data_IF_544815777867
#
_entry.id   IF_544815777867
#
_cell.length_a   1.000
_cell.length_b   1.000
_cell.length_c   1.000
_cell.angle_alpha   90.00
_cell.angle_beta   90.00
_cell.angle_gamma   90.00
#
_symmetry.space_group_name_H-M   'P 1'
#
loop_
_entity.id
_entity.type
_entity.pdbx_description
1 polymer ?
#
# COMPACT_ATOMS: atom_id res chain seq x y z
N UNK A 1 -36.03 -0.69 -29.30
CA UNK A 1 -34.61 -1.26 -30.23
C UNK A 1 -33.75 -0.29 -30.05
N UNK A 2 -32.70 -0.98 -28.51
CA UNK A 2 -31.53 -0.63 -28.66
C UNK A 2 -30.61 -1.95 -28.80
N UNK A 3 -29.07 -2.31 -29.46
CA UNK A 3 -29.22 -3.03 -29.92
C UNK A 3 -28.38 -3.88 -28.41
N UNK A 4 -28.35 -5.01 -28.28
CA UNK A 4 -27.87 -5.58 -27.10
C UNK A 4 -26.09 -5.87 -26.96
N UNK A 5 -25.34 -5.40 -26.26
CA UNK A 5 -24.25 -5.49 -26.29
C UNK A 5 -24.05 -7.24 -26.25
N UNK A 6 -22.86 -7.44 -26.73
CA UNK A 6 -22.33 -8.52 -27.28
C UNK A 6 -21.84 -9.31 -25.98
N UNK A 7 -22.17 -10.72 -25.72
CA UNK A 7 -21.37 -11.33 -24.88
C UNK A 7 -20.28 -11.67 -24.35
N UNK A 8 -19.11 -10.64 -24.33
CA UNK A 8 -17.71 -10.79 -23.92
C UNK A 8 -17.43 -11.28 -23.05
N UNK A 9 -17.74 -12.43 -22.93
CA UNK A 9 -17.37 -13.69 -21.72
C UNK A 9 -16.46 -15.04 -22.42
N UNK A 10 -16.08 -14.84 -23.03
CA UNK A 10 -15.43 -15.74 -24.14
C UNK A 10 -14.01 -16.09 -23.28
N UNK A 11 -13.72 -16.80 -21.89
CA UNK A 11 -12.10 -16.51 -21.46
C UNK A 11 -11.38 -16.62 -22.57
N UNK A 12 -9.89 -15.86 -22.27
CA UNK A 12 -8.65 -15.49 -23.10
C UNK A 12 -8.58 -17.30 -23.22
N UNK A 13 -8.06 -17.43 -24.67
CA UNK A 13 -7.95 -18.49 -25.37
C UNK A 13 -6.87 -19.31 -23.99
N UNK A 14 -7.09 -20.20 -23.46
CA UNK A 14 -6.42 -21.22 -22.23
C UNK A 14 -4.97 -21.14 -23.57
N UNK A 15 -4.02 -20.87 -22.89
CA UNK A 15 -2.79 -20.12 -23.34
C UNK A 15 -1.72 -21.82 -22.60
N UNK A 16 -2.06 -22.67 -23.91
CA UNK A 16 -1.54 -24.36 -23.51
C UNK A 16 -0.28 -23.82 -22.94
N UNK A 17 0.40 -24.98 -22.40
CA UNK A 17 0.97 -25.13 -21.51
C UNK A 17 2.60 -24.50 -22.54
N UNK A 18 3.28 -23.26 -22.23
CA UNK A 18 4.06 -22.78 -23.12
C UNK A 18 4.75 -24.39 -23.54
N UNK A 19 5.71 -25.72 -22.73
CA UNK A 19 6.03 -26.43 -23.16
C UNK A 19 5.31 -27.32 -23.86
N UNK A 20 3.75 -27.50 -24.17
CA UNK A 20 3.33 -28.11 -25.37
C UNK A 20 3.64 -27.14 -26.48
N UNK A 21 3.43 -26.32 -26.40
CA UNK A 21 3.70 -25.49 -27.64
C UNK A 21 5.40 -26.04 -28.07
N UNK A 22 5.85 -25.27 -27.56
CA UNK A 22 7.63 -26.03 -27.48
C UNK A 22 8.24 -27.36 -28.43
N UNK A 23 7.00 -28.27 -27.44
CA UNK A 23 6.96 -29.62 -27.74
C UNK A 23 6.04 -30.02 -29.21
N UNK A 24 5.05 -29.03 -30.01
CA UNK A 24 4.62 -29.23 -31.05
C UNK A 24 5.38 -28.60 -31.91
N UNK A 25 6.04 -27.36 -31.82
CA UNK A 25 6.73 -26.69 -32.64
C UNK A 25 8.31 -27.64 -32.84
N UNK A 26 8.65 -28.28 -32.20
CA UNK A 26 9.66 -29.06 -32.22
C UNK A 26 9.92 -30.37 -33.18
N UNK A 27 7.70 -30.81 -32.84
CA UNK A 27 7.61 -32.49 -33.69
C UNK A 27 7.53 -31.79 -35.50
N UNK A 28 6.82 -30.83 -35.51
CA UNK A 28 6.59 -29.74 -36.80
C UNK A 28 7.89 -29.80 -37.59
N UNK A 29 9.00 -29.01 -36.72
CA UNK A 29 10.12 -28.96 -37.69
C UNK A 29 10.89 -30.24 -37.97
N UNK A 30 10.93 -31.09 -36.80
CA UNK A 30 12.06 -32.29 -36.94
C UNK A 30 11.60 -33.11 -38.56
N UNK A 31 9.74 -32.78 -38.40
CA UNK A 31 9.74 -33.68 -40.06
C UNK A 31 10.12 -33.08 -40.96
N UNK A 32 9.99 -31.73 -40.95
CA UNK A 32 10.33 -30.54 -42.21
C UNK A 32 12.04 -31.08 -42.38
N UNK A 33 12.56 -31.31 -41.71
CA UNK A 33 14.33 -31.22 -41.69
C UNK A 33 14.56 -32.75 -41.92
N UNK A 34 13.59 -33.69 -41.20
CA UNK A 34 13.85 -35.18 -41.98
C UNK A 34 14.08 -35.09 -43.30
N UNK A 35 12.57 -34.65 -43.58
CA UNK A 35 12.85 -34.50 -45.25
C UNK A 35 13.62 -34.14 -46.13
N UNK A 36 13.61 -32.55 -45.76
CA UNK A 36 15.25 -32.11 -45.79
C UNK A 36 16.56 -32.75 -46.21
N UNK A 37 17.13 -33.64 -45.20
CA UNK A 37 17.85 -34.80 -45.01
C UNK A 37 17.73 -35.26 -45.88
N UNK A 38 16.74 -36.10 -46.62
CA UNK A 38 16.35 -37.46 -46.73
C UNK A 38 16.55 -36.99 -48.66
N UNK A 39 16.16 -35.98 -49.02
CA UNK A 39 16.53 -35.04 -50.14
C UNK A 39 17.73 -34.73 -50.56
N UNK A 40 18.38 -34.49 -49.53
CA UNK A 40 19.92 -34.01 -49.70
C UNK A 40 21.03 -35.33 -50.09
N UNK A 41 20.96 -36.25 -49.19
CA UNK A 41 21.11 -37.70 -49.56
C UNK A 41 21.28 -38.30 -50.63
N UNK A 42 19.64 -38.27 -51.15
CA UNK A 42 19.00 -38.80 -52.20
C UNK A 42 20.30 -38.11 -53.78
N UNK A 43 20.13 -36.70 -53.38
CA UNK A 43 20.78 -35.56 -54.31
C UNK A 43 21.83 -35.84 -54.25
N UNK A 44 22.57 -36.50 -53.43
CA UNK A 44 24.09 -36.55 -53.18
C UNK A 44 24.53 -37.88 -53.92
N UNK A 45 23.67 -39.15 -53.72
CA UNK A 45 24.38 -40.40 -54.28
C UNK A 45 25.70 -40.85 -53.61
N UNK A 46 26.18 -41.49 -54.43
CA UNK A 46 27.97 -41.85 -53.84
C UNK A 46 29.04 -41.01 -53.83
N UNK A 47 29.11 -39.80 -53.95
CA UNK A 47 29.37 -38.47 -53.75
C UNK A 47 29.98 -38.09 -52.24
N UNK A 48 31.38 -37.85 -51.97
CA UNK A 48 31.70 -37.47 -50.73
C UNK A 48 30.67 -36.11 -50.20
N UNK A 49 30.22 -36.34 -48.84
CA UNK A 49 30.10 -35.27 -47.91
C UNK A 49 30.60 -33.90 -48.25
N UNK A 50 30.12 -32.53 -48.47
CA UNK A 50 31.14 -31.26 -48.70
C UNK A 50 31.69 -30.79 -47.38
N UNK A 51 31.63 -31.23 -46.25
CA UNK A 51 32.19 -31.07 -45.73
C UNK A 51 31.81 -32.36 -44.46
N UNK A 52 32.74 -33.30 -44.66
CA UNK A 52 33.03 -34.57 -44.11
C UNK A 52 33.05 -34.61 -42.43
N UNK A 53 33.08 -33.46 -41.78
CA UNK A 53 33.72 -33.03 -40.32
C UNK A 53 32.25 -32.43 -39.37
N UNK A 54 31.29 -32.19 -40.46
CA UNK A 54 30.25 -31.97 -39.73
C UNK A 54 28.88 -32.50 -40.11
N UNK A 55 28.99 -32.92 -41.37
CA UNK A 55 27.68 -33.67 -42.02
C UNK A 55 28.40 -35.07 -42.21
N UNK A 56 27.65 -35.99 -41.16
CA UNK A 56 28.00 -37.64 -41.52
C UNK A 56 28.02 -38.21 -42.63
N UNK A 57 28.31 -39.06 -43.00
CA UNK A 57 28.16 -40.29 -43.89
C UNK A 57 27.26 -40.83 -44.45
N UNK A 58 26.02 -41.06 -43.99
CA UNK A 58 25.07 -42.00 -43.76
C UNK A 58 23.61 -41.38 -43.34
N UNK A 59 22.53 -41.07 -43.84
CA UNK A 59 21.54 -40.42 -43.20
C UNK A 59 20.83 -40.74 -42.03
N UNK A 60 20.91 -41.93 -41.51
CA UNK A 60 20.43 -42.52 -39.96
C UNK A 60 21.92 -41.87 -39.16
N UNK A 61 22.63 -41.65 -39.38
CA UNK A 61 24.01 -40.93 -38.06
C UNK A 61 23.51 -39.29 -38.25
N UNK A 62 23.47 -38.76 -39.48
CA UNK A 62 22.14 -37.52 -39.42
C UNK A 62 20.90 -37.20 -39.01
N UNK A 63 19.92 -38.22 -39.37
CA UNK A 63 19.20 -37.88 -38.35
C UNK A 63 19.14 -38.06 -36.70
N UNK A 64 19.94 -39.12 -36.31
CA UNK A 64 20.23 -39.49 -34.49
C UNK A 64 21.13 -38.12 -34.20
N UNK A 65 22.08 -37.69 -35.21
CA UNK A 65 22.57 -36.30 -34.92
C UNK A 65 22.07 -34.75 -34.79
N UNK A 66 20.84 -34.91 -35.52
CA UNK A 66 19.34 -34.13 -35.44
C UNK A 66 18.69 -34.32 -33.87
N UNK A 67 18.03 -35.40 -34.17
CA UNK A 67 17.27 -35.84 -32.94
C UNK A 67 17.87 -34.90 -31.44
N UNK A 68 19.46 -35.29 -31.48
CA UNK A 68 19.80 -35.27 -29.99
C UNK A 68 20.71 -34.09 -30.33
N UNK A 69 20.59 -32.73 -31.00
CA UNK A 69 20.14 -31.60 -30.99
C UNK A 69 19.23 -30.74 -30.41
N UNK A 70 17.99 -31.32 -31.08
CA UNK A 70 16.58 -30.53 -31.28
C UNK A 70 16.38 -31.15 -29.27
N UNK A 71 16.30 -32.39 -29.20
CA UNK A 71 16.55 -32.67 -27.36
C UNK A 71 17.25 -32.02 -27.05
N UNK A 72 18.36 -31.74 -27.26
CA UNK A 72 19.42 -30.89 -26.05
C UNK A 72 19.05 -29.24 -25.70
N UNK A 73 17.97 -28.78 -27.08
CA UNK A 73 17.46 -27.93 -27.04
C UNK A 73 16.24 -27.51 -25.94
N UNK A 74 15.14 -28.95 -26.31
CA UNK A 74 14.61 -28.52 -25.46
C UNK A 74 14.60 -28.94 -24.01
N UNK A 75 15.29 -29.53 -23.57
CA UNK A 75 15.93 -30.02 -22.16
C UNK A 75 16.49 -28.52 -21.62
N UNK A 76 17.22 -27.57 -22.49
CA UNK A 76 17.37 -26.65 -21.75
C UNK A 76 16.53 -25.38 -21.86
N UNK A 77 15.53 -25.56 -22.74
CA UNK A 77 14.47 -24.99 -22.65
C UNK A 77 13.43 -25.35 -21.22
N UNK A 78 13.28 -26.33 -21.05
CA UNK A 78 12.50 -26.87 -19.92
C UNK A 78 13.13 -26.43 -18.45
N UNK A 79 14.63 -26.50 -18.45
CA UNK A 79 15.78 -25.72 -17.17
C UNK A 79 15.59 -24.24 -17.38
N UNK A 80 15.91 -23.89 -18.40
CA UNK A 80 15.56 -22.41 -18.13
C UNK A 80 14.29 -21.96 -17.86
N UNK A 81 13.13 -22.59 -18.50
CA UNK A 81 11.90 -22.25 -17.94
C UNK A 81 11.29 -22.60 -16.19
N UNK A 82 12.44 -23.49 -16.01
CA UNK A 82 12.41 -24.24 -14.18
C UNK A 82 13.23 -22.75 -13.68
N UNK A 83 14.26 -22.49 -13.52
CA UNK A 83 14.54 -21.73 -13.12
C UNK A 83 14.26 -20.01 -12.95
N UNK A 84 13.38 -19.77 -13.94
CA UNK A 84 12.91 -18.37 -14.28
C UNK A 84 11.27 -18.62 -13.60
N UNK A 85 10.92 -19.49 -13.19
CA UNK A 85 9.63 -19.98 -12.15
C UNK A 85 9.92 -19.98 -10.56
N UNK A 86 11.06 -20.63 -10.69
CA UNK A 86 11.70 -20.65 -9.54
C UNK A 86 12.15 -19.39 -8.95
N UNK A 87 12.73 -18.39 -9.49
CA UNK A 87 13.24 -17.09 -9.29
C UNK A 87 12.10 -16.15 -9.03
N UNK A 88 11.24 -16.16 -10.04
CA UNK A 88 9.77 -15.78 -10.06
C UNK A 88 8.95 -15.72 -8.78
N UNK A 89 8.79 -17.54 -8.25
CA UNK A 89 8.32 -17.59 -6.89
C UNK A 89 9.13 -16.59 -5.42
N UNK A 90 10.88 -16.76 -5.59
CA UNK A 90 11.48 -16.11 -4.57
C UNK A 90 10.66 -14.66 -4.35
N UNK A 91 10.64 -14.28 -5.75
CA UNK A 91 10.32 -12.58 -5.81
C UNK A 91 8.98 -12.48 -4.99
N UNK A 92 8.02 -13.22 -5.79
CA UNK A 92 6.55 -13.38 -5.32
C UNK A 92 6.62 -13.31 -3.72
N UNK A 93 7.46 -14.37 -3.15
CA UNK A 93 7.39 -14.14 -1.50
C UNK A 93 8.00 -13.40 -0.97
N UNK A 94 8.82 -12.58 -1.85
CA UNK A 94 9.30 -11.01 -1.17
C UNK A 94 8.70 -9.95 -1.19
N UNK A 95 7.72 -9.62 -2.72
CA UNK A 95 7.15 -8.96 -2.62
C UNK A 95 5.35 -9.61 -1.33
N UNK A 96 5.36 -10.74 -1.08
CA UNK A 96 4.27 -11.25 -0.41
C UNK A 96 4.85 -10.44 1.28
N UNK A 97 5.84 -11.02 1.25
CA UNK A 97 6.37 -10.30 2.90
C UNK A 97 7.05 -9.21 2.89
N UNK A 98 7.09 -8.34 1.83
CA UNK A 98 6.88 -6.59 2.06
C UNK A 98 5.08 -6.19 2.20
N UNK A 99 4.59 -6.91 1.48
CA UNK A 99 3.20 -6.23 1.68
C UNK A 99 2.06 -6.41 2.90
N UNK A 100 3.32 -7.56 3.37
CA UNK A 100 2.80 -7.86 5.34
C UNK A 100 3.64 -7.26 6.13
N UNK A 101 3.79 -6.57 5.87
CA UNK A 101 5.05 -5.60 7.09
C UNK A 101 4.48 -3.91 6.68
N UNK A 102 4.68 -3.59 5.10
CA UNK A 102 4.29 -2.66 4.59
C UNK A 102 2.79 -1.65 5.08
N UNK A 103 2.46 -2.49 4.86
CA UNK A 103 0.86 -2.46 5.19
C UNK A 103 0.57 -1.74 7.05
N UNK A 104 0.86 -2.32 7.13
CA UNK A 104 0.64 -2.09 9.05
C UNK A 104 1.78 -1.20 9.38
N UNK A 105 3.04 -1.21 9.21
CA UNK A 105 3.90 0.40 9.10
C UNK A 105 3.67 1.25 8.57
N UNK A 106 3.24 1.61 7.43
CA UNK A 106 2.46 2.46 7.08
C UNK A 106 0.99 3.21 7.65
N UNK A 107 0.46 2.68 8.47
CA UNK A 107 -1.12 2.60 9.62
C UNK A 107 -0.11 3.47 10.54
N UNK A 108 0.82 2.60 11.37
CA UNK A 108 1.17 2.72 12.58
C UNK A 108 1.97 4.49 12.39
N UNK A 109 2.62 4.06 11.03
CA UNK A 109 3.23 5.77 11.01
C UNK A 109 2.25 6.84 11.28
N UNK A 110 1.63 7.12 10.47
CA UNK A 110 0.97 7.73 9.79
C UNK A 110 -0.17 8.31 11.20
N UNK A 111 -0.82 7.00 12.02
CA UNK A 111 -1.70 7.27 13.34
C UNK A 111 -0.58 7.91 14.42
N UNK A 112 0.61 6.92 14.49
CA UNK A 112 1.62 8.51 15.35
C UNK A 112 1.86 9.48 14.76
N UNK A 113 1.98 10.31 13.79
CA UNK A 113 2.18 11.34 13.44
C UNK A 113 0.82 12.67 13.60
N UNK A 114 -0.44 11.49 13.02
CA UNK A 114 -1.41 12.48 13.46
C UNK A 114 -1.57 12.49 14.88
N UNK A 115 -1.19 11.09 15.57
CA UNK A 115 -1.24 11.53 17.31
C UNK A 115 -0.73 12.64 17.67
N UNK A 116 0.56 12.73 17.26
CA UNK A 116 2.04 13.77 17.64
C UNK A 116 1.11 15.37 17.61
N UNK A 117 0.86 15.05 16.18
CA UNK A 117 0.17 16.43 15.47
C UNK A 117 -1.40 17.09 16.31
N UNK A 118 -1.75 16.28 16.94
CA UNK A 118 -3.08 16.29 17.86
C UNK A 118 -2.81 16.69 19.08
N UNK A 119 -1.36 16.44 19.78
CA UNK A 119 -1.13 16.50 21.17
C UNK A 119 -0.29 17.68 21.28
N UNK A 120 0.06 18.26 19.96
CA UNK A 120 0.85 19.44 19.83
C UNK A 120 0.27 21.11 20.28
N UNK A 121 -1.17 20.40 19.02
CA UNK A 121 -2.57 21.39 18.71
C UNK A 121 -3.39 21.83 19.93
N UNK A 122 -3.16 20.57 21.07
CA UNK A 122 -4.12 20.65 22.15
C UNK A 122 -2.90 21.58 23.48
N UNK A 123 -1.53 21.43 23.31
CA UNK A 123 -0.57 21.75 24.07
C UNK A 123 -0.99 23.56 23.43
N UNK A 124 -0.89 23.79 22.21
CA UNK A 124 -0.94 25.16 21.87
C UNK A 124 -2.08 25.43 22.40
N UNK A 125 -3.21 25.02 22.66
CA UNK A 125 -4.94 25.45 22.65
C UNK A 125 -4.83 25.56 24.31
N UNK A 126 -3.87 25.10 25.13
CA UNK A 126 -3.41 24.77 26.46
C UNK A 126 -3.04 26.12 26.82
N UNK A 127 -2.26 26.87 26.07
CA UNK A 127 -1.14 27.44 26.37
C UNK A 127 -1.79 29.17 25.98
N UNK A 128 -2.82 29.07 25.15
CA UNK A 128 -3.76 30.08 24.92
C UNK A 128 -4.84 30.73 25.93
N UNK A 129 -5.30 29.64 26.59
CA UNK A 129 -6.31 29.51 27.49
C UNK A 129 -5.65 29.97 28.66
N UNK A 130 -4.16 29.41 29.12
CA UNK A 130 -3.77 29.17 30.40
C UNK A 130 -3.89 30.72 31.18
N UNK A 131 -3.85 31.88 30.64
CA UNK A 131 -3.89 33.17 30.72
C UNK A 131 -5.01 33.62 31.36
N UNK A 132 -6.55 33.27 30.74
CA UNK A 132 -7.56 33.66 31.36
C UNK A 132 -7.72 32.51 32.15
N UNK A 133 -8.09 31.54 32.56
CA UNK A 133 -7.77 30.21 33.74
C UNK A 133 -7.00 31.24 34.45
N UNK A 134 -5.59 31.74 34.16
CA UNK A 134 -5.15 32.71 35.42
C UNK A 134 -5.71 33.66 36.23
N UNK A 135 -6.04 34.31 35.17
CA UNK A 135 -7.07 35.49 36.06
C UNK A 135 -8.08 35.08 36.73
N UNK A 136 -9.30 34.37 35.80
CA UNK A 136 -10.36 34.12 36.60
C UNK A 136 -10.04 33.07 38.04
N UNK A 137 -8.69 32.80 38.17
CA UNK A 137 -7.96 32.40 39.55
C UNK A 137 -7.84 33.24 40.30
N UNK A 138 -6.77 34.11 40.06
CA UNK A 138 -6.37 35.59 41.12
C UNK A 138 -8.41 36.33 41.06
N UNK A 139 -9.15 36.02 40.25
CA UNK A 139 -10.53 37.14 40.26
C UNK A 139 -11.27 35.72 41.83
N UNK A 140 -10.92 35.31 41.73
CA UNK A 140 -11.72 34.28 43.04
C UNK A 140 -11.19 34.45 44.58
N UNK A 141 -9.49 34.32 44.24
CA UNK A 141 -8.90 34.69 45.38
C UNK A 141 -9.28 35.98 45.67
N UNK A 142 -9.22 36.98 45.25
CA UNK A 142 -9.55 38.36 45.51
C UNK A 142 -11.00 38.30 46.27
N UNK A 143 -12.12 37.84 45.52
CA UNK A 143 -13.19 37.92 46.20
C UNK A 143 -13.65 36.56 47.38
N UNK A 144 -12.24 35.87 47.57
CA UNK A 144 -12.67 35.13 48.56
C UNK A 144 -12.16 35.92 49.92
N UNK A 145 -10.59 36.83 49.74
CA UNK A 145 -10.36 37.23 49.99
C UNK A 145 -10.91 38.49 51.02
N UNK A 146 -12.07 39.08 49.90
CA UNK A 146 -13.11 40.05 50.33
C UNK A 146 -14.30 39.55 51.21
N UNK A 147 -14.38 38.27 50.91
CA UNK A 147 -15.62 37.61 51.57
C UNK A 147 -15.42 38.22 53.58
N UNK A 148 -14.02 37.50 53.93
CA UNK A 148 -13.96 37.83 55.28
C UNK A 148 -14.22 38.43 56.35
N UNK A 149 -13.77 39.54 55.89
CA UNK A 149 -14.34 41.11 56.38
C UNK A 149 -15.83 41.62 56.10
N UNK A 150 -16.41 41.68 55.30
CA UNK A 150 -17.65 42.21 54.27
C UNK A 150 -18.67 40.54 55.75
N UNK A 151 -18.25 39.90 55.79
CA UNK A 151 -19.25 38.86 56.37
C UNK A 151 -19.06 39.51 58.24
N UNK A 152 -18.07 40.34 58.64
CA UNK A 152 -17.87 40.72 60.30
C UNK A 152 -18.70 42.08 60.30
N UNK A 153 -18.61 42.59 59.28
CA UNK A 153 -19.51 44.39 59.36
C UNK A 153 -20.87 43.92 58.88
N UNK A 154 -22.11 44.24 59.97
CA UNK A 154 -23.71 44.01 59.55
C UNK A 154 -23.80 44.85 59.16
N UNK A 155 -23.32 46.29 58.70
CA UNK A 155 -23.63 47.22 57.90
C UNK A 155 -23.17 46.95 56.34
N UNK A 156 -22.66 46.13 55.87
CA UNK A 156 -21.58 45.86 55.05
C UNK A 156 -22.80 44.88 53.45
N UNK A 157 -24.12 45.13 53.68
CA UNK A 157 -24.89 44.04 52.87
C UNK A 157 -24.87 44.59 51.88
N UNK A 158 -24.49 45.67 50.97
CA UNK A 158 -24.59 46.15 49.33
C UNK A 158 -23.36 45.28 49.03
N UNK A 159 -21.93 45.50 49.88
CA UNK A 159 -21.18 44.90 49.94
C UNK A 159 -20.90 43.46 49.50
N UNK A 160 -21.78 42.78 50.26
CA UNK A 160 -21.72 41.34 49.92
C UNK A 160 -22.87 41.54 48.49
N UNK A 161 -23.95 41.87 48.50
CA UNK A 161 -24.44 41.44 46.72
C UNK A 161 -23.26 41.85 46.11
N UNK A 162 -22.96 43.47 45.88
CA UNK A 162 -21.65 42.89 45.00
C UNK A 162 -21.10 42.19 45.13
N UNK A 163 -20.50 41.55 45.75
CA UNK A 163 -19.20 40.41 45.75
C UNK A 163 -20.32 38.96 45.49
N UNK A 164 -21.28 38.52 45.83
CA UNK A 164 -22.28 37.69 45.07
C UNK A 164 -22.10 38.04 43.82
N UNK A 165 -22.64 39.37 42.89
CA UNK A 165 -23.13 39.35 41.58
C UNK A 165 -21.29 39.35 41.29
N UNK A 166 -20.50 39.60 41.80
CA UNK A 166 -19.14 39.50 40.83
C UNK A 166 -18.75 38.13 40.79
N UNK A 167 -18.94 37.15 41.61
CA UNK A 167 -18.86 35.79 41.66
C UNK A 167 -19.66 34.91 40.67
N UNK A 168 -21.13 35.25 40.58
CA UNK A 168 -21.65 35.10 39.21
C UNK A 168 -21.39 35.42 37.83
N UNK A 169 -21.37 36.62 37.97
CA UNK A 169 -20.43 36.87 36.76
C UNK A 169 -18.96 35.68 36.13
N UNK A 170 -17.99 35.85 37.47
CA UNK A 170 -16.88 34.96 37.10
C UNK A 170 -17.35 33.66 36.93
N UNK A 171 -18.14 33.08 37.91
CA UNK A 171 -18.87 31.68 37.43
C UNK A 171 -19.20 31.64 36.26
N UNK A 172 -19.99 32.56 35.89
CA UNK A 172 -20.53 32.37 34.14
C UNK A 172 -19.52 32.50 32.75
N UNK A 173 -18.95 33.58 33.60
CA UNK A 173 -17.32 33.55 32.65
C UNK A 173 -16.67 32.28 32.38
N UNK A 174 -16.21 31.93 33.79
CA UNK A 174 -15.70 30.40 34.11
C UNK A 174 -16.27 29.15 32.81
N UNK A 175 -17.59 29.21 32.98
CA UNK A 175 -18.45 28.11 31.94
C UNK A 175 -18.04 27.91 30.70
N UNK A 176 -18.66 29.15 30.38
CA UNK A 176 -18.12 30.19 28.83
C UNK A 176 -16.87 29.30 28.76
N UNK A 177 -15.96 30.38 28.86
CA UNK A 177 -14.85 29.49 28.79
C UNK A 177 -13.88 28.01 28.41
N UNK A 178 -14.57 27.37 29.32
CA UNK A 178 -15.00 25.65 29.32
C UNK A 178 -15.47 25.27 28.51
N UNK A 179 -16.63 25.82 27.87
CA UNK A 179 -17.29 25.75 26.61
C UNK A 179 -17.12 26.21 25.67
N UNK A 180 -15.97 27.15 25.29
CA UNK A 180 -15.41 27.36 24.03
C UNK A 180 -14.12 26.57 24.03
N UNK A 181 -13.36 26.79 24.99
CA UNK A 181 -12.23 24.97 25.32
C UNK A 181 -12.64 23.80 24.55
N UNK A 182 -13.91 23.27 24.83
CA UNK A 182 -14.28 22.00 24.66
C UNK A 182 -14.72 21.89 23.44
N UNK A 183 -15.56 23.40 22.63
CA UNK A 183 -15.66 23.05 21.22
C UNK A 183 -14.40 23.36 20.50
N UNK A 184 -13.58 24.01 20.96
CA UNK A 184 -11.76 24.13 20.09
C UNK A 184 -11.30 22.92 20.27
N UNK A 185 -11.37 21.89 21.12
CA UNK A 185 -11.03 21.00 21.46
C UNK A 185 -11.43 19.85 20.30
N UNK A 186 -12.58 19.82 20.37
CA UNK A 186 -13.19 18.67 19.46
C UNK A 186 -13.08 19.46 17.64
N UNK A 187 -12.97 20.35 17.38
CA UNK A 187 -12.89 20.82 16.43
C UNK A 187 -10.90 20.43 15.81
N UNK A 188 -10.40 20.46 16.85
CA UNK A 188 -8.80 19.89 16.82
C UNK A 188 -9.11 18.22 16.09
N UNK A 189 -9.96 17.53 17.46
CA UNK A 189 -10.15 16.21 16.55
C UNK A 189 -10.50 15.98 15.85
N UNK A 190 -11.52 16.45 14.91
CA UNK A 190 -12.35 16.17 14.21
C UNK A 190 -11.19 16.75 12.59
N UNK A 191 -11.14 17.75 13.03
CA UNK A 191 -9.91 18.04 11.72
C UNK A 191 -8.91 16.75 11.27
N UNK A 192 -8.48 16.66 12.59
CA UNK A 192 -6.88 15.85 12.60
C UNK A 192 -7.78 14.17 12.06
N UNK A 193 -8.99 14.01 12.70
CA UNK A 193 -9.48 12.78 12.19
C UNK A 193 -9.65 13.02 10.90
N UNK A 194 -10.57 13.57 10.22
CA UNK A 194 -10.30 13.72 9.31
C UNK A 194 -9.37 13.53 7.80
N UNK A 195 -7.87 14.03 8.47
CA UNK A 195 -6.88 14.38 8.02
C UNK A 195 -6.00 13.12 7.72
N UNK A 196 -6.44 12.38 9.31
CA UNK A 196 -5.70 10.76 8.78
C UNK A 196 -6.87 9.94 7.68
N UNK A 197 -8.11 9.94 7.61
CA UNK A 197 -8.46 9.11 6.67
C UNK A 197 -8.34 9.52 5.49
N UNK A 198 -7.79 10.93 5.37
CA UNK A 198 -7.45 11.46 3.99
C UNK A 198 -6.54 10.63 3.36
N UNK A 199 -4.92 10.79 4.54
CA UNK A 199 -3.99 10.16 4.27
C UNK A 199 -3.83 8.59 4.44
N UNK A 200 -4.69 7.67 4.98
CA UNK A 200 -5.04 6.92 4.82
C UNK A 200 -5.56 6.22 3.34
N UNK A 201 -6.92 6.75 3.31
CA UNK A 201 -7.66 6.37 2.03
C UNK A 201 -6.08 6.88 0.49
N UNK A 202 -5.29 7.76 0.81
CA UNK A 202 -4.50 8.25 -0.28
C UNK A 202 -3.12 7.19 -0.33
N UNK A 203 -2.58 6.68 0.47
CA UNK A 203 -1.41 5.79 1.14
C UNK A 203 -2.11 4.65 0.52
N UNK A 204 -3.52 3.96 1.11
CA UNK A 204 -4.16 2.50 0.28
C UNK A 204 -3.97 2.92 -0.77
N UNK A 205 -4.34 3.61 -1.40
CA UNK A 205 -4.47 3.89 -3.18
C UNK A 205 -2.84 3.71 -3.49
N UNK A 206 -1.55 4.49 -3.37
CA UNK A 206 -0.57 4.38 -3.26
C UNK A 206 -0.09 2.75 -3.12
N UNK A 207 -0.12 2.28 -2.55
CA UNK A 207 -0.50 0.94 -2.28
C UNK A 207 -0.56 -0.63 -3.34
N UNK A 208 -1.85 -0.12 -3.41
CA UNK A 208 -2.60 -0.59 -4.51
C UNK A 208 -2.46 -0.55 -5.94
N UNK A 209 -1.92 0.55 -6.43
CA UNK A 209 -1.61 1.00 -7.29
C UNK A 209 -0.16 0.52 -8.13
#
# INVERSE_FOLDING_TARGET
LEPGAPPDDDPPPEAGSLMEGVHAVRAKREEDMVAYLAAYYEAKGSRPPTRPTLIPHTLPEHQKKLEARLTGLITRAEEDRYQSVKALRVQLRALGRLLTRVGPAAIDSTTASTRAAVLLASATLDQDHRPLAMDLAKKRELHQSALKPSLRNPNSQAELRALAQAEENRSAGAMETLELRRADLLEIEASHANSLLQQLVHQSDTLLR
#
